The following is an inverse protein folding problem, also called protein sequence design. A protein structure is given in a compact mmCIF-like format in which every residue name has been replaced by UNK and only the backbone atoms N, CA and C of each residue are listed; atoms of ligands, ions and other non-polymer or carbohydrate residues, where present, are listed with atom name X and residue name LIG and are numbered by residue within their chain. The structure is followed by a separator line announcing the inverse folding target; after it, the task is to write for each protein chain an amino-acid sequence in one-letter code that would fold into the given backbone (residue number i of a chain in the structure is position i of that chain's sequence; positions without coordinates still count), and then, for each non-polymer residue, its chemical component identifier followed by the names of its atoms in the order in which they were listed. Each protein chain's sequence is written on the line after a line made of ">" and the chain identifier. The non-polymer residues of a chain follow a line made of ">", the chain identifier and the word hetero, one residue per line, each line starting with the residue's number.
data_IF_151735666645
#
_entry.id   IF_151735666645
#
_cell.length_a   1.000
_cell.length_b   1.000
_cell.length_c   1.000
_cell.angle_alpha   90.00
_cell.angle_beta   90.00
_cell.angle_gamma   90.00
#
_symmetry.space_group_name_H-M   'P 1'
#
loop_
_entity.id
_entity.type
_entity.pdbx_description
1 polymer ?
#
# COMPACT_ATOMS: atom_id res chain seq x y z
N UNK A 1 12.82 8.88 10.52
CA UNK A 1 12.39 8.46 9.17
C UNK A 1 11.38 8.47 9.25
N UNK A 2 10.68 9.59 8.31
CA UNK A 2 9.09 9.62 8.72
C UNK A 2 8.43 8.48 7.58
N UNK A 3 7.10 8.25 7.39
CA UNK A 3 6.54 7.25 6.49
C UNK A 3 6.59 7.92 5.14
N UNK A 4 6.48 9.16 4.88
CA UNK A 4 6.51 9.70 3.94
C UNK A 4 8.09 9.58 3.00
N UNK A 5 8.75 9.61 4.11
CA UNK A 5 10.12 9.64 3.96
C UNK A 5 10.94 8.42 2.98
N UNK A 6 10.04 6.97 3.91
CA UNK A 6 9.69 5.78 3.50
C UNK A 6 9.35 5.08 2.30
N UNK A 7 8.43 5.39 1.76
CA UNK A 7 7.07 5.83 1.10
C UNK A 7 8.56 6.41 -0.77
N UNK A 8 9.32 8.02 -0.30
CA UNK A 8 9.84 7.90 -1.52
C UNK A 8 11.16 7.56 -1.78
N UNK A 9 11.05 6.79 -0.64
CA UNK A 9 12.63 6.18 -1.14
C UNK A 9 12.04 4.60 -1.41
N UNK A 10 11.42 4.25 -0.82
CA UNK A 10 10.75 2.85 -1.81
C UNK A 10 10.44 2.82 -3.01
N UNK A 11 9.71 4.28 -3.23
CA UNK A 11 9.40 4.31 -4.93
C UNK A 11 10.49 4.69 -6.09
N UNK A 12 11.76 5.21 -5.20
CA UNK A 12 12.86 5.46 -5.88
C UNK A 12 13.99 3.88 -6.53
N UNK A 13 13.81 3.28 -5.21
CA UNK A 13 14.09 1.57 -5.38
C UNK A 13 13.72 0.94 -6.09
N UNK A 14 12.11 0.92 -5.72
CA UNK A 14 11.05 -0.52 -6.33
C UNK A 14 11.03 0.09 -8.46
N UNK A 15 10.71 1.26 -8.31
CA UNK A 15 9.76 1.81 -9.63
C UNK A 15 8.66 1.65 -9.78
N UNK A 16 7.82 1.42 -10.70
CA UNK A 16 6.24 0.66 -11.03
C UNK A 16 6.89 -0.37 -12.67
N UNK A 17 7.86 -0.71 -12.25
CA UNK A 17 8.18 -2.17 -13.14
C UNK A 17 7.97 -3.08 -12.42
N UNK A 18 6.25 -3.34 -12.37
CA UNK A 18 5.55 -4.50 -11.55
C UNK A 18 6.22 -5.84 -11.92
N UNK A 19 6.36 -6.00 -13.36
CA UNK A 19 7.22 -7.41 -13.30
C UNK A 19 8.37 -7.92 -12.71
N UNK A 20 8.76 -6.81 -12.19
CA UNK A 20 10.58 -6.85 -11.83
C UNK A 20 10.56 -6.79 -10.49
N UNK A 21 9.46 -6.78 -9.66
CA UNK A 21 9.51 -6.54 -8.20
C UNK A 21 9.16 -7.72 -7.53
N UNK A 22 10.04 -8.14 -6.59
CA UNK A 22 9.82 -8.91 -6.01
C UNK A 22 8.65 -9.26 -4.79
N UNK A 23 7.73 -9.99 -4.94
CA UNK A 23 6.20 -10.04 -4.10
C UNK A 23 6.83 -10.24 -3.01
N UNK A 24 7.46 -11.38 -2.67
CA UNK A 24 8.11 -12.30 -1.29
C UNK A 24 8.57 -10.91 -0.34
N UNK A 25 9.29 -10.16 -0.76
CA UNK A 25 10.28 -8.76 -0.39
C UNK A 25 8.58 -7.72 0.13
N UNK A 26 7.61 -7.51 -0.64
CA UNK A 26 6.53 -6.72 -0.31
C UNK A 26 6.06 -7.13 0.49
N UNK A 27 5.51 -8.37 0.95
CA UNK A 27 4.86 -9.41 2.21
C UNK A 27 5.65 -9.27 3.46
N UNK A 28 6.52 -9.76 3.38
CA UNK A 28 7.75 -9.15 4.28
C UNK A 28 8.04 -8.15 4.68
N UNK A 29 7.99 -7.05 3.77
CA UNK A 29 7.69 -5.51 4.76
C UNK A 29 6.43 -4.85 5.25
N UNK A 30 5.02 -5.40 4.80
CA UNK A 30 4.22 -5.01 5.43
C UNK A 30 3.99 -5.92 6.39
N UNK A 31 4.32 -7.44 6.80
CA UNK A 31 4.30 -8.19 8.20
C UNK A 31 5.06 -7.12 8.82
N UNK A 32 6.33 -6.96 8.99
CA UNK A 32 7.21 -5.84 9.53
C UNK A 32 6.50 -4.80 9.67
N UNK A 33 5.83 -3.99 9.17
CA UNK A 33 5.33 -2.87 9.43
C UNK A 33 4.06 -3.13 10.40
N UNK A 34 3.31 -4.08 10.40
CA UNK A 34 2.35 -4.23 11.05
C UNK A 34 2.60 -4.66 12.10
N UNK A 35 3.90 -5.46 12.50
CA UNK A 35 4.31 -5.79 13.98
C UNK A 35 4.85 -4.59 14.59
N UNK A 36 5.51 -3.86 13.89
CA UNK A 36 6.24 -2.18 14.75
C UNK A 36 5.90 -1.35 14.03
N UNK A 37 4.55 -1.15 13.83
CA UNK A 37 4.04 -0.06 12.82
C UNK A 37 4.73 1.31 13.47
N UNK A 38 4.90 1.95 12.68
CA UNK A 38 5.28 3.21 13.35
C UNK A 38 4.13 4.63 13.25
N UNK A 39 4.19 5.08 14.21
CA UNK A 39 3.25 6.49 14.03
C UNK A 39 3.57 7.33 13.21
N UNK A 40 2.37 8.13 12.93
CA UNK A 40 2.33 9.04 11.85
C UNK A 40 1.68 8.83 10.43
N UNK A 41 1.67 8.99 9.41
CA UNK A 41 0.92 9.33 8.63
C UNK A 41 0.99 7.27 7.53
N UNK A 42 -0.11 7.13 7.26
CA UNK A 42 -0.47 5.39 7.08
C UNK A 42 -0.20 5.21 5.52
N UNK A 43 0.35 6.13 4.48
CA UNK A 43 1.30 6.16 3.30
C UNK A 43 1.76 5.19 2.95
N UNK A 44 3.11 4.87 4.35
CA UNK A 44 3.75 3.87 3.97
C UNK A 44 3.28 2.66 3.83
N UNK A 45 2.69 1.89 4.66
CA UNK A 45 1.45 0.74 4.55
C UNK A 45 0.78 0.71 3.43
N UNK A 46 0.29 1.72 3.37
CA UNK A 46 -0.65 1.87 2.23
C UNK A 46 0.13 1.50 1.04
N UNK A 47 1.20 2.59 0.82
CA UNK A 47 2.24 2.51 -0.93
C UNK A 47 2.37 0.73 -0.93
N UNK A 48 2.47 -0.26 0.02
CA UNK A 48 3.12 -1.49 0.53
C UNK A 48 1.87 -2.30 0.41
N UNK A 49 0.38 -2.18 0.25
CA UNK A 49 -0.57 -2.85 0.33
C UNK A 49 -0.61 -2.25 -1.13
N UNK A 50 -0.59 -1.27 -1.36
CA UNK A 50 -0.98 -1.33 -3.08
C UNK A 50 0.05 -2.05 -3.96
N UNK A 51 1.64 -2.19 -3.67
CA UNK A 51 2.33 -3.00 -4.18
C UNK A 51 2.23 -4.31 -4.26
N UNK A 52 1.56 -4.85 -2.98
CA UNK A 52 0.95 -6.17 -3.30
C UNK A 52 -0.25 -6.20 -3.80
N UNK A 53 -1.28 -5.63 -4.16
CA UNK A 53 -2.31 -5.72 -4.94
C UNK A 53 -2.17 -5.59 -6.23
N UNK A 54 -1.28 -4.52 -6.93
CA UNK A 54 -0.65 -5.04 -7.88
C UNK A 54 0.14 -6.07 -8.63
N UNK A 55 0.83 -6.74 -7.90
CA UNK A 55 1.30 -8.00 -7.66
C UNK A 55 0.76 -9.14 -7.36
N UNK A 56 0.20 -9.46 -6.73
CA UNK A 56 -0.56 -10.63 -5.46
C UNK A 56 -1.84 -10.87 -6.30
N UNK A 57 -2.68 -11.68 -6.06
CA UNK A 57 -4.05 -12.79 -6.16
C UNK A 57 -4.89 -13.00 -4.96
N UNK A 58 -5.81 -13.96 -5.24
CA UNK A 58 -6.74 -13.45 -4.43
C UNK A 58 -6.37 -13.92 -2.85
N UNK A 59 -4.76 -15.24 -2.64
CA UNK A 59 -4.36 -15.40 -1.05
C UNK A 59 -3.75 -14.70 -0.92
N UNK A 60 -3.36 -12.73 -1.58
CA UNK A 60 -2.97 -11.85 -0.29
C UNK A 60 -4.03 -11.22 0.04
N UNK A 61 -5.33 -11.16 -0.11
CA UNK A 61 -6.60 -10.05 0.05
C UNK A 61 -6.51 -10.21 1.88
N UNK A 62 -5.65 -11.52 2.65
CA UNK A 62 -5.94 -11.38 3.62
C UNK A 62 -5.34 -10.53 4.57
N UNK A 63 -3.88 -10.67 3.86
CA UNK A 63 -2.60 -9.62 4.76
C UNK A 63 -3.16 -8.32 4.39
N UNK A 64 -3.59 -7.57 3.39
CA UNK A 64 -3.99 -6.41 3.13
C UNK A 64 -5.43 -5.88 4.35
N UNK A 65 -6.25 -7.06 4.24
CA UNK A 65 -7.18 -7.08 5.53
C UNK A 65 -6.39 -6.25 7.28
N UNK A 66 -5.27 -7.51 7.65
CA UNK A 66 -4.84 -7.46 8.39
C UNK A 66 -3.87 -6.02 8.50
N UNK A 67 -3.75 -5.81 7.41
CA UNK A 67 -3.04 -4.19 7.10
C UNK A 67 -4.02 -3.30 7.51
N UNK A 68 -5.17 -3.24 6.94
CA UNK A 68 -6.34 -2.08 7.37
C UNK A 68 -6.84 -2.25 8.26
N UNK A 69 -7.06 -3.08 9.40
CA UNK A 69 -7.86 -3.49 10.50
C UNK A 69 -7.02 -3.74 11.55
N UNK A 70 -5.70 -4.22 11.81
CA UNK A 70 -5.00 -4.60 12.78
C UNK A 70 -4.21 -4.04 12.99
N UNK A 71 -3.75 -2.66 12.00
CA UNK A 71 -2.71 -1.48 12.37
C UNK A 71 -3.94 -0.72 13.08
N UNK A 72 -3.78 -0.35 14.65
CA UNK A 72 -4.85 0.79 15.49
C UNK A 72 -6.04 0.99 14.93
N UNK A 73 -7.03 0.61 15.92
CA UNK A 73 -8.66 0.89 15.30
C UNK A 73 -8.89 2.34 15.49
N UNK A 74 -8.20 2.77 16.24
CA UNK A 74 -8.99 4.54 16.66
C UNK A 74 -8.88 5.40 15.34
N UNK A 75 -8.31 5.18 13.91
CA UNK A 75 -7.67 5.67 12.67
C UNK A 75 -8.31 4.79 11.65
N UNK A 76 -8.31 3.61 11.51
CA UNK A 76 -8.41 3.06 10.49
C UNK A 76 -7.04 3.27 9.23
N UNK A 77 -6.03 2.49 9.20
CA UNK A 77 -5.61 2.86 8.03
C UNK A 77 -5.57 2.75 6.40
N UNK A 78 -5.71 4.12 5.67
CA UNK A 78 -6.31 4.69 4.62
C UNK A 78 -5.81 3.28 3.50
N UNK A 79 -5.48 2.20 3.58
CA UNK A 79 -5.66 1.52 2.52
C UNK A 79 -7.34 0.95 1.98
N UNK A 80 -7.33 1.15 0.68
CA UNK A 80 -8.32 1.12 -0.16
C UNK A 80 -9.15 -0.26 -0.33
N UNK A 81 -10.22 -0.09 0.48
CA UNK A 81 -10.94 -1.37 0.20
C UNK A 81 -11.47 -2.02 -0.91
N UNK A 82 -11.60 -1.30 -1.78
CA UNK A 82 -11.59 -2.08 -3.39
C UNK A 82 -10.70 -2.53 -3.95
N UNK A 83 -9.07 -2.16 -3.42
CA UNK A 83 -8.09 -3.13 -3.47
C UNK A 83 -8.58 -4.89 -2.69
N UNK A 84 -8.75 -5.07 -1.20
CA UNK A 84 -9.43 -6.36 -0.78
C UNK A 84 -10.07 -6.56 -1.71
N UNK A 85 -11.78 -6.00 -1.82
CA UNK A 85 -12.46 -6.72 -2.47
C UNK A 85 -12.63 -7.01 -4.05
N UNK A 86 -11.68 -6.08 -4.88
CA UNK A 86 -11.18 -6.60 -5.95
C UNK A 86 -10.72 -7.63 -5.82
N UNK A 87 -9.26 -8.09 -4.95
CA UNK A 87 -8.73 -9.58 -4.95
C UNK A 87 -9.26 -10.94 -3.92
N UNK A 88 -10.63 -10.62 -3.34
CA UNK A 88 -11.04 -11.17 -2.73
C UNK A 88 -12.08 -12.44 -3.42
N UNK A 89 -12.75 -11.88 -4.78
CA UNK A 89 -13.81 -11.47 -5.58
C UNK A 89 -15.16 -11.82 -4.84
N UNK A 90 -15.22 -11.22 -4.12
CA UNK A 90 -16.74 -10.95 -2.85
C UNK A 90 -17.71 -10.67 -3.78
N UNK A 91 -18.86 -11.12 -3.77
CA UNK A 91 -20.46 -11.10 -4.30
C UNK A 91 -19.87 -9.51 -3.32
N UNK A 92 -19.87 -8.42 -3.72
CA UNK A 92 -20.38 -7.24 -3.30
C UNK A 92 -21.91 -6.36 -4.27
N UNK A 93 -22.47 -5.73 -3.66
CA UNK A 93 -23.49 -5.13 -4.04
C UNK A 93 -23.29 -4.14 -4.54
N UNK A 94 -21.96 -3.57 -5.15
CA UNK A 94 -21.52 -2.38 -6.18
C UNK A 94 -20.52 -2.88 -7.25
N UNK A 95 -20.98 -2.38 -8.21
CA UNK A 95 -19.59 -2.63 -9.02
C UNK A 95 -18.11 -2.05 -8.72
N UNK A 96 -17.14 -3.34 -8.83
CA UNK A 96 -15.46 -3.03 -8.74
C UNK A 96 -15.36 -2.44 -9.86
N UNK A 97 -14.17 -1.58 -9.73
CA UNK A 97 -13.45 -1.16 -11.18
C UNK A 97 -12.62 -1.96 -11.74
N UNK A 98 -12.19 -2.02 -12.99
CA UNK A 98 -11.82 -3.52 -13.30
C UNK A 98 -10.25 -3.53 -12.41
N UNK A 99 -9.15 -4.45 -12.41
CA UNK A 99 -8.02 -4.62 -11.57
C UNK A 99 -7.23 -3.58 -12.67
N UNK A 100 -6.74 -3.61 -14.08
CA UNK A 100 -6.52 -2.76 -14.80
C UNK A 100 -6.20 -1.31 -14.29
N UNK A 101 -7.45 -0.86 -13.85
CA UNK A 101 -7.93 0.42 -13.85
C UNK A 101 -7.63 1.35 -12.26
N UNK A 102 -7.67 0.34 -11.38
CA UNK A 102 -7.31 -0.11 -9.96
C UNK A 102 -5.37 0.45 -9.99
N UNK A 103 -4.83 -0.67 -10.76
CA UNK A 103 -3.37 -0.85 -10.71
C UNK A 103 -2.84 0.60 -11.15
N UNK A 104 -3.50 1.18 -12.51
CA UNK A 104 -3.29 2.27 -12.94
C UNK A 104 -3.38 3.25 -12.20
N UNK A 105 -4.23 3.42 -11.10
CA UNK A 105 -5.00 4.78 -10.58
C UNK A 105 -3.47 4.70 -9.53
N UNK A 106 -3.73 3.25 -8.89
CA UNK A 106 -2.19 3.30 -7.60
C UNK A 106 -1.14 4.17 -8.47
N UNK A 107 -0.51 3.44 -9.47
CA UNK A 107 0.86 4.30 -10.13
C UNK A 107 0.50 5.49 -10.23
N UNK A 108 -0.44 6.33 -11.16
CA UNK A 108 -0.55 7.49 -11.09
C UNK A 108 -0.48 8.37 -9.97
N UNK A 109 -1.26 7.71 -8.91
CA UNK A 109 -1.08 8.51 -7.84
C UNK A 109 0.52 8.53 -6.85
N UNK A 110 0.80 7.37 -6.87
CA UNK A 110 2.77 7.68 -7.07
C UNK A 110 3.62 7.85 -7.28
N UNK A 111 3.13 8.08 -8.54
CA UNK A 111 4.42 8.61 -9.60
C UNK A 111 4.50 10.09 -9.47
N UNK A 112 6.00 10.24 -9.25
CA UNK A 112 6.29 11.31 -8.76
C UNK A 112 6.37 12.07 -7.16
N UNK A 113 5.66 10.90 -6.54
CA UNK A 113 5.65 11.16 -5.32
C UNK A 113 6.80 11.56 -4.54
N UNK A 114 6.58 12.90 -3.53
CA UNK A 114 7.91 13.24 -2.73
C UNK A 114 7.50 13.41 -1.52
N UNK A 115 8.49 13.07 -0.69
CA UNK A 115 8.12 13.40 0.83
C UNK A 115 8.33 14.84 0.77
N UNK A 116 6.78 15.59 1.92
CA UNK A 116 7.29 16.83 1.76
C UNK A 116 8.38 17.12 2.87
N UNK A 117 9.71 18.16 2.21
CA UNK A 117 10.93 18.90 2.77
C UNK A 117 9.92 19.35 4.12
N UNK A 118 10.60 18.84 5.27
CA UNK A 118 10.21 19.42 6.68
C UNK A 118 11.09 20.20 6.47
N UNK A 119 11.10 21.39 5.99
CA UNK A 119 12.58 22.60 5.97
C UNK A 119 12.29 23.53 7.25
N UNK A 120 13.49 22.66 8.11
CA UNK A 120 13.56 22.82 9.83
C UNK A 120 14.65 24.19 9.79
N UNK A 121 13.76 25.16 9.08
CA UNK A 121 14.44 26.48 9.22
C UNK A 121 14.47 26.79 10.88
N UNK A 122 15.94 26.47 11.10
CA UNK A 122 16.72 27.29 12.52
C UNK A 122 16.62 28.49 12.80
#
# INVERSE_FOLDING_TARGET
>A
MTNEQRVEELINELGFDLGSIDKDRIVSLIEEDIADHQDGSSEYIRLLCGYLYCLGDESDAELLKRAKYGISFDVGCMIDEEWIDSLSNRNVDYPIRSREELIRDFVEYYRGYKADVIDTAE
#
